data_IF_230210236055
#
_entry.id   IF_230210236055
#
_cell.length_a   1.000
_cell.length_b   1.000
_cell.length_c   1.000
_cell.angle_alpha   90.00
_cell.angle_beta   90.00
_cell.angle_gamma   90.00
#
_symmetry.space_group_name_H-M   'P 1'
#
loop_
_entity.id
_entity.type
_entity.pdbx_description
1 polymer ?
#
# COMPACT_ATOMS: atom_id res chain seq x y z
N UNK A 1 -0.86 20.28 10.74
CA UNK A 1 -2.42 19.71 9.79
C UNK A 1 -2.07 20.31 8.34
N UNK A 2 -2.22 18.97 7.70
CA UNK A 2 -1.93 19.69 5.95
C UNK A 2 -3.19 20.47 5.77
N UNK A 3 -3.21 21.41 4.86
CA UNK A 3 -3.82 22.19 4.59
C UNK A 3 -5.06 21.90 3.56
N UNK A 4 -6.46 21.75 4.66
CA UNK A 4 -8.10 21.16 3.96
C UNK A 4 -8.43 22.05 2.80
N UNK A 5 -8.59 21.01 1.36
CA UNK A 5 -9.12 21.96 0.71
C UNK A 5 -10.40 22.62 1.45
N UNK A 6 -10.70 24.25 1.16
CA UNK A 6 -12.28 24.56 1.62
C UNK A 6 -13.84 24.69 0.95
N UNK A 7 -13.25 24.11 -0.37
CA UNK A 7 -14.32 23.92 -1.47
C UNK A 7 -14.33 25.41 -1.88
N UNK A 8 -13.73 26.25 -2.03
CA UNK A 8 -13.63 27.79 -2.88
C UNK A 8 -14.28 28.07 -4.29
N UNK A 9 -13.47 26.48 -4.72
CA UNK A 9 -13.76 26.57 -6.63
C UNK A 9 -15.09 25.79 -6.73
N UNK A 10 -15.43 25.13 -5.71
CA UNK A 10 -16.63 23.87 -6.04
C UNK A 10 -17.95 24.62 -5.81
N UNK A 11 -18.08 26.03 -5.09
CA UNK A 11 -19.23 26.80 -5.13
C UNK A 11 -19.44 28.02 -6.37
N UNK A 12 -18.20 27.94 -7.61
CA UNK A 12 -18.54 28.85 -8.41
C UNK A 12 -19.82 28.46 -9.35
N UNK A 13 -20.04 29.37 -9.80
CA UNK A 13 -20.83 29.04 -10.77
C UNK A 13 -20.37 29.00 -12.67
N UNK A 14 -21.45 28.39 -13.55
CA UNK A 14 -20.86 27.82 -14.59
C UNK A 14 -20.27 28.86 -15.40
N UNK A 15 -20.62 30.31 -15.16
CA UNK A 15 -19.87 31.64 -15.41
C UNK A 15 -18.97 31.78 -15.10
N UNK A 16 -18.75 31.89 -13.70
CA UNK A 16 -17.48 32.24 -13.45
C UNK A 16 -16.53 31.39 -13.44
N UNK A 17 -16.76 30.19 -14.00
CA UNK A 17 -16.11 28.90 -14.39
C UNK A 17 -15.35 29.22 -15.60
N UNK A 18 -16.22 29.65 -16.51
CA UNK A 18 -15.87 30.20 -17.39
C UNK A 18 -14.89 31.27 -18.01
N UNK A 19 -15.34 32.07 -17.35
CA UNK A 19 -14.97 33.21 -16.74
C UNK A 19 -13.27 33.17 -16.23
N UNK A 20 -13.08 32.38 -15.70
CA UNK A 20 -11.74 32.03 -15.24
C UNK A 20 -10.86 31.47 -16.24
N UNK A 21 -11.47 30.32 -16.78
CA UNK A 21 -10.52 29.38 -17.77
C UNK A 21 -10.40 30.79 -19.09
N UNK A 22 -11.27 31.91 -19.77
CA UNK A 22 -10.64 32.60 -20.24
C UNK A 22 -9.89 33.91 -19.94
N UNK A 23 -9.44 33.62 -18.84
CA UNK A 23 -7.98 34.15 -18.27
C UNK A 23 -7.14 33.41 -17.82
N UNK A 24 -7.28 32.14 -18.40
CA UNK A 24 -5.99 31.11 -18.93
C UNK A 24 -5.84 30.47 -17.65
N UNK A 25 -7.02 30.57 -16.56
CA UNK A 25 -6.26 29.52 -15.78
C UNK A 25 -7.09 27.99 -15.52
N UNK A 26 -6.21 27.16 -15.52
CA UNK A 26 -6.43 25.66 -15.62
C UNK A 26 -7.02 25.25 -14.68
N UNK A 27 -7.95 24.19 -14.51
CA UNK A 27 -8.48 23.45 -13.37
C UNK A 27 -7.47 22.67 -13.06
N UNK A 28 -7.63 22.15 -11.84
CA UNK A 28 -7.64 21.00 -11.27
C UNK A 28 -8.49 19.78 -11.31
N UNK A 29 -8.68 18.98 -11.44
CA UNK A 29 -10.04 18.03 -11.24
C UNK A 29 -10.17 17.43 -9.95
N UNK A 30 -11.17 17.35 -9.00
CA UNK A 30 -11.13 16.79 -7.68
C UNK A 30 -11.80 16.23 -7.55
N UNK A 31 -12.08 14.95 -7.12
CA UNK A 31 -13.11 13.84 -6.73
C UNK A 31 -13.67 14.33 -5.09
N UNK A 32 -15.00 14.49 -5.15
CA UNK A 32 -15.74 14.94 -3.94
C UNK A 32 -15.89 13.65 -2.74
N UNK A 33 -14.99 13.84 -1.68
CA UNK A 33 -15.80 13.43 -0.71
C UNK A 33 -16.12 13.59 0.12
N UNK A 34 -17.89 12.61 0.32
CA UNK A 34 -18.85 12.69 1.15
C UNK A 34 -18.53 12.66 2.38
N UNK A 35 -19.58 13.46 3.33
CA UNK A 35 -19.29 13.24 4.77
C UNK A 35 -19.50 11.36 5.60
N UNK A 36 -19.16 11.06 6.30
CA UNK A 36 -19.09 9.59 6.57
C UNK A 36 -18.27 9.09 7.24
N UNK A 37 -18.04 7.85 7.46
CA UNK A 37 -17.04 6.50 7.67
C UNK A 37 -17.03 5.75 5.93
N UNK A 38 -15.85 4.97 5.97
CA UNK A 38 -15.30 4.54 5.30
C UNK A 38 -15.53 2.89 5.78
N UNK A 39 -16.02 1.63 5.68
CA UNK A 39 -15.51 0.27 6.70
C UNK A 39 -14.98 -0.48 5.76
N UNK A 40 -14.37 -1.32 6.21
CA UNK A 40 -13.75 -2.59 5.47
C UNK A 40 -13.06 -3.58 6.37
N UNK A 41 -13.13 -4.54 5.71
CA UNK A 41 -12.35 -6.04 6.15
C UNK A 41 -10.73 -5.81 5.70
N UNK A 42 -9.77 -5.96 6.26
CA UNK A 42 -8.22 -6.13 5.74
C UNK A 42 -8.17 -7.22 6.11
N UNK A 43 -7.30 -8.21 5.57
CA UNK A 43 -7.30 -9.58 5.39
C UNK A 43 -6.19 -9.81 6.58
N UNK A 44 -5.18 -8.91 6.82
CA UNK A 44 -4.33 -8.87 8.03
C UNK A 44 -4.63 -7.99 9.10
N UNK A 45 -5.18 -6.59 9.17
CA UNK A 45 -5.69 -6.12 9.87
C UNK A 45 -7.18 -6.27 10.77
N UNK A 46 -8.01 -6.49 10.02
CA UNK A 46 -9.16 -7.27 10.23
C UNK A 46 -9.90 -5.40 10.44
N UNK A 47 -11.02 -5.86 10.84
CA UNK A 47 -11.65 -4.44 10.46
C UNK A 47 -11.47 -3.06 10.88
N UNK A 48 -11.68 -2.61 9.52
CA UNK A 48 -11.21 -0.96 9.91
C UNK A 48 -12.14 0.11 9.51
N UNK A 49 -12.46 1.13 10.22
CA UNK A 49 -13.36 2.21 10.25
C UNK A 49 -12.83 3.58 9.77
N UNK A 50 -12.96 4.42 8.94
CA UNK A 50 -12.28 5.00 8.92
C UNK A 50 -13.01 6.55 9.03
N UNK A 51 -13.22 7.48 9.20
CA UNK A 51 -13.92 8.87 8.72
C UNK A 51 -13.55 9.98 7.78
N UNK A 52 -14.46 10.05 6.77
CA UNK A 52 -14.02 10.67 5.58
C UNK A 52 -13.20 12.11 5.90
N UNK A 53 -13.25 13.03 7.10
CA UNK A 53 -12.86 13.94 7.51
C UNK A 53 -11.06 13.65 7.91
N UNK A 54 -10.72 12.53 8.04
CA UNK A 54 -9.82 12.23 8.02
C UNK A 54 -8.65 12.04 6.78
N UNK A 55 -9.39 12.23 6.17
CA UNK A 55 -8.83 11.65 4.23
C UNK A 55 -8.48 13.15 3.88
N UNK A 56 -8.49 14.17 4.35
CA UNK A 56 -8.16 15.64 4.19
C UNK A 56 -8.97 16.54 3.03
N UNK A 57 -10.39 15.56 2.82
CA UNK A 57 -11.47 16.87 1.94
C UNK A 57 -11.49 16.13 0.32
N UNK A 58 -11.51 17.06 -0.10
CA UNK A 58 -11.55 16.40 -1.87
C UNK A 58 -9.84 16.31 -2.30
N UNK A 59 -10.18 14.99 -2.98
CA UNK A 59 -9.33 14.67 -3.68
C UNK A 59 -8.53 14.86 -4.47
N UNK A 60 -7.61 15.74 -4.95
CA UNK A 60 -6.89 16.14 -6.18
C UNK A 60 -6.83 14.81 -7.16
N UNK A 61 -7.29 14.43 -8.10
CA UNK A 61 -7.21 13.19 -9.09
C UNK A 61 -6.54 13.45 -10.52
N UNK A 62 -6.64 15.34 -11.08
CA UNK A 62 -5.83 15.06 -12.39
C UNK A 62 -5.81 16.83 -12.27
N UNK A 63 -4.27 16.96 -12.76
CA UNK A 63 -3.65 18.08 -11.97
C UNK A 63 -3.88 18.76 -13.26
N UNK A 64 -3.88 20.19 -13.26
CA UNK A 64 -3.84 21.30 -14.10
C UNK A 64 -3.17 21.14 -15.78
N UNK A 65 -2.17 20.26 -16.33
CA UNK A 65 -1.71 20.14 -16.78
C UNK A 65 -2.47 18.70 -17.88
N UNK A 66 -3.14 18.16 -16.91
CA UNK A 66 -4.10 16.87 -17.82
C UNK A 66 -3.55 15.38 -17.02
N UNK A 67 -2.32 15.50 -16.02
CA UNK A 67 -1.65 14.52 -15.57
C UNK A 67 -2.61 13.58 -14.44
N UNK A 68 -3.37 12.77 -14.73
CA UNK A 68 -3.80 11.94 -13.16
C UNK A 68 -2.81 11.47 -11.88
N UNK A 69 -3.41 11.64 -11.16
CA UNK A 69 -2.73 11.64 -9.91
C UNK A 69 -2.85 9.95 -9.31
N UNK A 70 -2.10 9.36 -8.98
CA UNK A 70 -1.61 8.58 -8.34
C UNK A 70 -2.96 7.60 -7.77
N UNK A 71 -3.50 8.61 -6.74
CA UNK A 71 -4.79 7.16 -6.29
C UNK A 71 -5.73 7.35 -7.06
N UNK A 72 -6.25 7.81 -8.30
CA UNK A 72 -7.08 7.69 -9.58
C UNK A 72 -6.32 6.66 -10.51
N UNK A 73 -5.08 6.50 -10.68
CA UNK A 73 -4.21 6.10 -11.73
C UNK A 73 -4.14 4.59 -11.57
N UNK A 74 -3.50 4.04 -9.93
CA UNK A 74 -3.82 2.65 -9.51
C UNK A 74 -5.48 2.21 -9.23
N UNK A 75 -6.39 2.89 -9.51
CA UNK A 75 -7.43 2.42 -9.13
C UNK A 75 -8.29 1.92 -10.75
N UNK A 76 -8.18 3.11 -11.66
CA UNK A 76 -8.22 2.88 -12.69
C UNK A 76 -7.43 1.19 -13.61
N UNK A 77 -6.10 1.45 -13.06
CA UNK A 77 -5.79 -0.28 -13.41
C UNK A 77 -5.90 -1.22 -13.10
N UNK A 78 -6.46 -0.81 -11.69
CA UNK A 78 -6.21 -2.80 -10.91
C UNK A 78 -7.66 -2.61 -11.52
N UNK A 79 -9.12 -1.49 -11.55
CA UNK A 79 -10.26 -2.02 -11.94
C UNK A 79 -10.40 -2.68 -13.23
N UNK A 80 -9.45 -1.82 -14.44
CA UNK A 80 -9.93 -2.94 -15.71
C UNK A 80 -8.42 -3.87 -15.59
N UNK A 81 -7.69 -3.93 -15.18
CA UNK A 81 -6.78 -5.71 -14.43
C UNK A 81 -7.99 -6.32 -13.83
N UNK A 82 -9.15 -6.43 -13.18
CA UNK A 82 -9.89 -7.38 -12.20
C UNK A 82 -9.17 -7.79 -11.26
N UNK A 83 -8.10 -6.97 -10.77
CA UNK A 83 -7.68 -7.20 -9.63
C UNK A 83 -8.42 -7.61 -8.12
N UNK A 84 -8.41 -8.94 -7.96
CA UNK A 84 -9.08 -9.31 -7.09
C UNK A 84 -8.42 -8.91 -5.74
N UNK A 85 -7.62 -9.10 -5.27
CA UNK A 85 -6.22 -8.74 -3.95
C UNK A 85 -5.63 -7.64 -4.00
N UNK A 86 -5.41 -6.73 -3.06
CA UNK A 86 -3.96 -5.67 -3.11
C UNK A 86 -3.57 -5.80 -1.96
N UNK A 87 -2.95 -6.48 -2.07
CA UNK A 87 -1.60 -6.58 -0.58
C UNK A 87 -0.73 -6.01 -0.88
N UNK A 88 -0.10 -5.04 0.18
CA UNK A 88 1.11 -4.26 -0.11
C UNK A 88 1.57 -3.66 1.28
N UNK A 89 1.94 -3.16 1.50
CA UNK A 89 2.73 -2.46 3.23
C UNK A 89 1.57 -2.06 3.84
N UNK A 90 1.85 -1.52 5.01
CA UNK A 90 0.34 -0.82 5.43
C UNK A 90 0.70 0.86 5.45
N UNK A 91 1.91 1.16 5.44
CA UNK A 91 1.84 2.68 4.57
C UNK A 91 0.91 3.50 4.05
N UNK A 92 0.53 2.62 3.29
CA UNK A 92 -1.04 2.60 2.28
C UNK A 92 -2.36 2.67 3.00
N UNK A 93 -2.04 2.10 4.23
CA UNK A 93 -3.53 1.35 4.79
C UNK A 93 -4.51 2.83 5.02
N UNK A 94 -4.14 4.26 5.13
CA UNK A 94 -4.59 5.36 5.44
C UNK A 94 -5.06 5.62 3.58
N UNK A 95 -4.27 5.70 2.60
CA UNK A 95 -5.09 5.65 1.21
C UNK A 95 -6.50 4.85 0.88
N UNK A 96 -5.96 3.71 1.49
CA UNK A 96 -7.33 2.40 1.05
C UNK A 96 -8.76 2.91 1.11
N UNK A 97 -9.29 3.97 2.18
CA UNK A 97 -10.54 4.43 2.03
C UNK A 97 -10.51 5.48 0.54
N UNK A 98 -9.93 5.97 0.33
CA UNK A 98 -9.74 7.26 -0.72
C UNK A 98 -9.99 6.03 -2.34
N UNK A 99 -9.52 5.39 -2.18
CA UNK A 99 -9.63 3.95 -3.44
C UNK A 99 -10.79 3.56 -3.34
N UNK A 100 -10.96 3.09 -1.94
CA UNK A 100 -12.67 2.53 -2.29
C UNK A 100 -13.51 3.29 -2.31
N UNK A 101 -13.41 4.31 -2.49
CA UNK A 101 -14.53 5.60 -2.87
C UNK A 101 -13.93 5.82 -4.08
N UNK A 102 -12.89 5.53 -5.07
CA UNK A 102 -13.08 5.94 -6.02
C UNK A 102 -13.66 4.87 -6.96
N UNK A 103 -13.49 3.42 -6.34
CA UNK A 103 -13.30 2.39 -6.87
C UNK A 103 -15.62 2.16 -7.09
N UNK A 104 -15.94 2.74 -5.93
CA UNK A 104 -17.49 3.11 -5.85
C UNK A 104 -18.26 4.07 -6.99
N UNK A 105 -17.27 5.27 -6.94
CA UNK A 105 -17.77 5.89 -7.85
C UNK A 105 -17.38 6.04 -9.73
N UNK A 106 -16.12 4.69 -9.53
CA UNK A 106 -16.83 4.10 -11.15
C UNK A 106 -17.20 3.05 -11.79
N UNK A 107 -18.02 2.82 -10.20
CA UNK A 107 -19.15 1.63 -10.35
C UNK A 107 -18.21 0.42 -10.82
N UNK A 108 -16.83 0.27 -10.13
CA UNK A 108 -16.32 -0.94 -10.32
C UNK A 108 -16.11 -1.99 -9.08
N UNK A 109 -16.07 -3.11 -8.64
CA UNK A 109 -15.88 -4.21 -8.06
C UNK A 109 -14.48 -3.46 -6.81
N UNK A 110 -14.78 -3.51 -5.82
CA UNK A 110 -13.76 -3.38 -4.65
C UNK A 110 -12.91 -4.69 -4.14
N UNK A 111 -11.80 -4.70 -4.26
CA UNK A 111 -10.71 -5.43 -4.11
C UNK A 111 -10.67 -5.98 -2.73
N UNK A 112 -10.12 -7.27 -2.26
CA UNK A 112 -10.29 -7.15 -1.14
C UNK A 112 -8.67 -6.28 -0.74
N UNK A 113 -8.65 -5.97 0.17
CA UNK A 113 -6.98 -5.81 0.73
C UNK A 113 -6.54 -6.26 2.01
N UNK A 114 -5.72 -6.36 2.03
CA UNK A 114 -3.88 -7.25 3.00
C UNK A 114 -3.34 -5.87 2.90
N UNK A 115 -2.69 -5.42 4.28
CA UNK A 115 -1.68 -4.37 4.57
C UNK A 115 -0.81 -5.03 5.78
N UNK A 116 0.33 -5.61 5.00
CA UNK A 116 1.62 -6.14 5.80
C UNK A 116 2.37 -5.39 6.57
N UNK A 117 2.35 -5.84 7.11
CA UNK A 117 3.94 -5.26 8.36
C UNK A 117 4.91 -4.15 7.49
N UNK A 118 5.52 -3.04 8.49
CA UNK A 118 6.53 -2.54 7.84
C UNK A 118 7.64 -3.64 7.97
N UNK A 119 9.28 -3.61 7.40
CA UNK A 119 9.89 -3.89 7.61
C UNK A 119 10.82 -2.69 8.04
N UNK A 120 11.30 -3.17 9.14
CA UNK A 120 12.09 -2.33 10.35
C UNK A 120 13.64 -2.85 9.82
N UNK A 121 14.56 -1.95 10.60
CA UNK A 121 15.90 -1.83 10.70
C UNK A 121 15.69 -2.02 12.59
N UNK A 122 17.29 -2.67 12.73
CA UNK A 122 16.84 -2.88 14.15
C UNK A 122 16.88 -1.96 15.04
N UNK A 123 17.25 -1.18 14.56
CA UNK A 123 17.00 0.58 15.38
C UNK A 123 14.82 0.90 15.65
N UNK A 124 14.67 -0.40 15.08
CA UNK A 124 13.29 -0.04 14.51
C UNK A 124 12.39 1.09 13.83
N UNK A 125 13.44 1.75 13.13
CA UNK A 125 13.31 3.02 11.70
C UNK A 125 13.10 2.30 11.01
N UNK A 126 12.11 2.32 9.97
CA UNK A 126 11.41 1.76 9.02
C UNK A 126 12.64 1.60 7.73
N UNK A 127 12.70 0.32 7.17
CA UNK A 127 13.92 0.29 6.25
C UNK A 127 13.53 1.21 4.77
N UNK A 128 14.48 1.57 4.79
CA UNK A 128 14.01 3.01 3.43
C UNK A 128 15.46 2.28 2.05
N UNK A 129 15.06 2.09 0.95
CA UNK A 129 15.99 2.37 -0.24
C UNK A 129 17.13 3.43 -0.13
N UNK A 130 16.87 4.39 0.88
CA UNK A 130 17.88 5.66 0.62
C UNK A 130 19.50 5.06 1.74
N UNK A 131 18.54 4.56 2.69
CA UNK A 131 19.42 4.25 3.66
C UNK A 131 20.32 2.81 3.84
N UNK A 132 19.65 1.69 3.46
CA UNK A 132 19.89 0.96 3.12
C UNK A 132 19.88 -0.37 1.79
N UNK A 133 20.77 -1.04 1.39
CA UNK A 133 20.81 -1.74 0.35
C UNK A 133 19.26 -3.23 0.58
N UNK A 134 18.67 -2.51 -0.10
CA UNK A 134 17.09 -3.44 -0.09
C UNK A 134 16.94 -3.93 -1.29
N UNK A 135 17.28 -3.72 -2.50
CA UNK A 135 16.87 -4.76 -3.32
C UNK A 135 17.55 -5.74 -3.20
N UNK A 136 17.12 -7.06 -4.12
CA UNK A 136 16.78 -8.06 -4.26
C UNK A 136 18.55 -8.79 -4.75
N UNK A 137 18.59 -7.96 -5.95
CA UNK A 137 19.72 -8.01 -6.40
C UNK A 137 21.33 -7.86 -5.94
N UNK A 138 21.02 -6.78 -4.54
CA UNK A 138 22.44 -6.31 -3.73
C UNK A 138 22.51 -7.95 -2.98
N UNK A 139 21.62 -8.51 -2.36
CA UNK A 139 21.66 -9.46 -1.75
C UNK A 139 22.09 -10.58 -2.97
N UNK A 140 22.20 -11.06 -3.56
CA UNK A 140 22.35 -11.89 -4.58
C UNK A 140 23.99 -11.87 -5.02
N UNK A 141 24.36 -10.29 -5.40
CA UNK A 141 25.85 -10.30 -5.44
C UNK A 141 26.62 -10.13 -4.37
N UNK A 142 26.00 -10.62 -3.04
CA UNK A 142 26.70 -10.91 -1.32
C UNK A 142 26.77 -12.14 -1.53
N UNK A 143 26.11 -13.14 -2.12
CA UNK A 143 26.07 -14.58 -2.12
C UNK A 143 25.24 -14.97 -1.44
N UNK A 144 24.35 -14.56 -1.20
CA UNK A 144 22.70 -15.52 -0.47
C UNK A 144 21.95 -15.71 -1.52
N UNK A 145 21.27 -17.45 -1.02
CA UNK A 145 20.72 -18.25 -2.17
C UNK A 145 19.46 -17.74 -2.44
N UNK A 146 18.82 -17.84 -3.32
CA UNK A 146 17.39 -17.40 -3.63
C UNK A 146 16.66 -17.88 -2.41
N UNK A 147 17.14 -19.24 -2.24
CA UNK A 147 15.91 -20.45 -1.25
C UNK A 147 16.06 -19.25 0.31
N UNK A 148 17.02 -19.11 1.24
CA UNK A 148 17.58 -18.46 1.89
C UNK A 148 17.08 -16.91 1.79
N UNK A 149 16.45 -16.38 1.21
CA UNK A 149 16.19 -15.24 0.28
C UNK A 149 14.42 -15.01 0.99
N UNK A 150 14.19 -16.59 -0.09
CA UNK A 150 12.49 -16.51 -0.04
C UNK A 150 12.07 -16.83 1.42
N UNK A 151 12.69 -17.44 1.94
CA UNK A 151 12.66 -18.37 3.21
C UNK A 151 12.78 -16.81 4.58
N UNK A 152 13.68 -16.13 4.67
CA UNK A 152 13.63 -15.44 5.47
C UNK A 152 12.68 -14.30 5.15
N UNK A 153 12.07 -14.03 3.80
CA UNK A 153 11.30 -12.78 3.51
C UNK A 153 9.92 -13.66 4.24
N UNK A 154 9.65 -14.55 4.20
CA UNK A 154 8.27 -15.34 4.76
C UNK A 154 8.32 -14.92 6.02
N UNK A 155 9.31 -15.44 6.84
CA UNK A 155 9.59 -15.24 8.24
C UNK A 155 9.51 -13.95 8.64
N UNK A 156 9.39 -12.60 7.78
CA UNK A 156 9.61 -11.52 8.36
C UNK A 156 7.85 -11.42 8.67
N UNK A 157 7.27 -11.48 9.52
CA UNK A 157 6.08 -11.13 9.37
C UNK A 157 4.94 -11.96 9.54
N UNK A 158 5.15 -13.48 9.30
CA UNK A 158 4.46 -14.87 9.05
C UNK A 158 5.19 -15.80 10.37
N UNK A 159 4.32 -16.47 10.58
CA UNK A 159 4.66 -17.75 11.43
C UNK A 159 3.86 -18.99 10.15
N UNK A 160 4.69 -19.89 10.44
CA UNK A 160 3.99 -21.48 10.15
C UNK A 160 2.88 -21.77 11.21
N UNK A 161 3.26 -20.99 12.68
CA UNK A 161 2.33 -21.49 13.60
C UNK A 161 3.04 -23.47 14.06
N UNK A 162 4.65 -23.46 13.69
CA UNK A 162 5.14 -24.40 14.52
C UNK A 162 6.81 -23.73 14.39
N UNK A 163 7.92 -24.75 15.44
CA UNK A 163 9.18 -23.64 15.45
C UNK A 163 10.28 -24.39 14.38
N UNK A 164 9.53 -24.47 13.33
CA UNK A 164 10.47 -24.45 12.06
C UNK A 164 10.77 -23.28 11.87
N UNK A 165 11.99 -23.40 11.23
CA UNK A 165 12.54 -22.20 10.12
C UNK A 165 13.34 -22.57 8.94
N UNK A 166 13.66 -23.53 8.45
CA UNK A 166 13.37 -24.01 7.11
C UNK A 166 12.83 -24.11 6.22
N UNK A 167 12.35 -23.43 5.39
CA UNK A 167 10.83 -23.90 4.10
C UNK A 167 11.74 -23.98 3.07
N UNK A 168 11.34 -24.97 2.23
CA UNK A 168 11.01 -24.80 0.54
C UNK A 168 10.06 -24.04 -0.28
N UNK A 169 10.47 -23.53 -1.37
CA UNK A 169 9.65 -23.07 -1.83
C UNK A 169 7.79 -23.22 -1.90
N UNK A 170 8.26 -25.02 -1.98
CA UNK A 170 6.90 -26.30 -2.18
C UNK A 170 6.00 -26.04 -0.05
N UNK A 171 7.08 -25.79 0.08
CA UNK A 171 6.10 -25.87 1.78
C UNK A 171 5.48 -24.43 1.84
N UNK A 172 6.37 -23.48 1.71
CA UNK A 172 6.17 -21.84 1.84
C UNK A 172 4.62 -21.77 0.98
N UNK A 173 4.52 -22.64 -0.18
CA UNK A 173 3.14 -22.02 -1.27
C UNK A 173 2.23 -23.28 -0.69
N UNK A 174 2.55 -24.52 -0.04
CA UNK A 174 1.57 -25.34 0.91
C UNK A 174 0.81 -24.65 2.48
N UNK A 175 1.89 -24.21 2.92
CA UNK A 175 1.41 -23.45 4.25
C UNK A 175 0.74 -21.88 4.00
N UNK A 176 1.72 -21.37 3.53
CA UNK A 176 1.59 -19.72 3.61
C UNK A 176 -0.09 -19.18 3.28
N UNK A 177 -0.38 -18.61 4.61
CA UNK A 177 -1.97 -18.30 4.76
C UNK A 177 -1.63 -16.65 5.57
N UNK A 178 -2.35 -15.60 5.03
CA UNK A 178 -2.54 -14.46 5.07
C UNK A 178 -2.80 -14.41 6.79
N UNK A 179 -3.72 -15.17 7.33
CA UNK A 179 -4.21 -15.06 8.25
C UNK A 179 -3.29 -15.10 9.21
N UNK A 180 -2.42 -15.59 9.14
CA UNK A 180 -0.90 -15.81 10.05
C UNK A 180 -0.24 -14.86 10.13
N UNK A 181 -0.11 -13.77 9.06
CA UNK A 181 0.79 -12.30 9.13
C UNK A 181 0.34 -11.89 10.39
N UNK A 182 1.40 -11.64 10.80
CA UNK A 182 1.13 -10.45 11.97
C UNK A 182 1.18 -9.11 11.76
N UNK A 183 0.44 -8.61 13.01
CA UNK A 183 0.05 -6.71 12.10
C UNK A 183 1.55 -6.30 12.86
N UNK A 184 2.21 -6.44 13.70
CA UNK A 184 3.65 -5.12 14.61
C UNK A 184 4.77 -5.74 13.14
N UNK A 185 5.35 -4.72 13.41
CA UNK A 185 6.33 -4.55 12.45
C UNK A 185 7.57 -5.45 12.68
N UNK A 186 7.96 -6.23 11.38
CA UNK A 186 9.19 -6.95 11.14
C UNK A 186 10.49 -6.23 11.07
N UNK A 187 11.03 -6.71 12.44
CA UNK A 187 12.96 -7.17 12.22
C UNK A 187 13.51 -7.20 11.10
N UNK A 188 13.90 -6.53 10.47
CA UNK A 188 15.00 -7.50 9.55
C UNK A 188 16.37 -7.96 10.04
N UNK A 189 16.73 -9.43 10.43
CA UNK A 189 17.76 -9.28 11.32
C UNK A 189 18.79 -9.70 10.08
N UNK A 190 19.51 -9.50 10.10
CA UNK A 190 20.52 -10.16 8.63
C UNK A 190 21.84 -11.68 9.72
N UNK A 191 21.61 -11.72 10.95
CA UNK A 191 22.46 -12.43 11.58
C UNK A 191 21.33 -14.00 11.19
N UNK A 192 20.37 -13.45 11.35
CA UNK A 192 19.21 -14.66 10.81
C UNK A 192 19.22 -15.27 9.43
N UNK A 193 19.20 -14.08 8.40
CA UNK A 193 19.76 -14.35 7.30
C UNK A 193 20.75 -15.03 6.70
N UNK A 194 21.75 -14.53 7.62
CA UNK A 194 23.26 -15.29 7.44
C UNK A 194 23.01 -16.78 7.73
N UNK A 195 22.31 -17.27 9.03
CA UNK A 195 22.11 -18.42 9.26
C UNK A 195 21.52 -19.30 8.75
N UNK A 196 20.25 -18.70 7.86
CA UNK A 196 19.49 -19.54 7.01
C UNK A 196 20.20 -19.68 5.42
N UNK A 197 21.16 -18.71 5.39
CA UNK A 197 21.97 -18.96 4.07
C UNK A 197 22.98 -20.04 3.95
N UNK A 198 23.57 -20.13 5.45
CA UNK A 198 24.35 -21.26 5.68
C UNK A 198 23.71 -22.78 5.30
N UNK A 199 22.57 -22.38 5.80
CA UNK A 199 21.58 -24.09 5.69
C UNK A 199 21.40 -24.33 4.54
N UNK A 200 21.19 -23.35 3.34
CA UNK A 200 21.15 -23.56 2.02
C UNK A 200 21.69 -23.58 1.42
N UNK A 201 22.68 -23.31 1.26
CA UNK A 201 24.37 -24.04 0.99
C UNK A 201 25.05 -24.88 1.11
N UNK A 202 24.50 -25.60 2.19
CA UNK A 202 24.90 -27.23 2.80
C UNK A 202 24.04 -28.24 2.15
#
# INVERSE_FOLDING_TARGET
EAPRYVGRCARLTAEQRTRRRAEGRRPVIRFRVGEGRVDFHDLVRGDVSIDTDALGGDLVIVRSDGTPLYHFTVVVDDAAMAISHVIRGEDHLSNTPKHILLFRALGADVPLFAHLPLILNPDRTKMSKRKSQTAVADYIAQGYTREALINHLALLGWSSGTDDELFSFDDLVERFDLSRVQQGGAIFDRERLDWLNGQWIR
#
